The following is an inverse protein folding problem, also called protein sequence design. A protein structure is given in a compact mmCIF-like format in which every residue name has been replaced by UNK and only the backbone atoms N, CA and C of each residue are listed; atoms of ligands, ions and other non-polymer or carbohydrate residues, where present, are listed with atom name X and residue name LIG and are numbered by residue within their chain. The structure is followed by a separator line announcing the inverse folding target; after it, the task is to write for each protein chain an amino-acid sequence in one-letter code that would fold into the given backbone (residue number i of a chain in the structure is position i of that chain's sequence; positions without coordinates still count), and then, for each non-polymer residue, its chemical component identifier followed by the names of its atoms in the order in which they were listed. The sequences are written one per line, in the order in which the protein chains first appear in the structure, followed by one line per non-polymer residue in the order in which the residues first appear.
data_IF_266395908978
#
_entry.id   IF_266395908978
#
_cell.length_a   1.000
_cell.length_b   1.000
_cell.length_c   1.000
_cell.angle_alpha   90.00
_cell.angle_beta   90.00
_cell.angle_gamma   90.00
#
_symmetry.space_group_name_H-M   'P 1'
#
loop_
_entity.id
_entity.type
_entity.pdbx_description
1 polymer ?
#
# COMPACT_ATOMS: atom_id res chain seq x y z
N UNK A 1 3.53 -38.94 23.18
CA UNK A 1 4.32 -37.87 23.73
C UNK A 1 5.45 -37.51 22.21
N UNK A 2 5.82 -38.26 21.71
CA UNK A 2 6.04 -38.01 20.32
C UNK A 2 5.55 -37.50 18.92
N UNK A 3 4.53 -37.88 19.25
CA UNK A 3 3.05 -37.41 17.98
C UNK A 3 2.53 -36.06 18.38
N UNK A 4 2.38 -35.38 19.32
CA UNK A 4 2.14 -34.10 19.74
C UNK A 4 3.07 -33.26 19.22
N UNK A 5 4.61 -33.79 19.63
CA UNK A 5 6.09 -32.24 19.07
C UNK A 5 5.53 -32.73 17.72
N UNK A 6 5.32 -33.93 16.73
CA UNK A 6 5.44 -33.81 15.31
C UNK A 6 4.26 -33.38 14.76
N UNK A 7 3.28 -33.43 15.26
CA UNK A 7 1.91 -32.32 15.13
C UNK A 7 2.14 -30.75 15.38
N UNK A 8 2.78 -30.39 16.58
CA UNK A 8 3.21 -29.09 16.57
C UNK A 8 4.28 -28.46 15.57
N UNK A 9 5.56 -29.08 15.65
CA UNK A 9 6.37 -29.07 14.71
C UNK A 9 5.63 -28.53 13.07
N UNK A 10 4.99 -29.37 12.67
CA UNK A 10 4.25 -29.25 11.26
C UNK A 10 3.50 -27.97 11.31
N UNK A 11 2.80 -27.65 12.43
CA UNK A 11 1.92 -26.45 13.13
C UNK A 11 2.55 -25.16 12.55
N UNK A 12 3.42 -25.41 13.19
CA UNK A 12 4.51 -23.64 13.43
C UNK A 12 5.49 -23.91 12.02
N UNK A 13 5.57 -25.22 11.12
CA UNK A 13 6.50 -24.78 10.21
C UNK A 13 5.32 -24.07 9.08
N UNK A 14 3.86 -25.20 8.98
CA UNK A 14 2.72 -24.66 8.15
C UNK A 14 2.13 -22.82 8.31
N UNK A 15 2.42 -22.40 9.77
CA UNK A 15 2.59 -20.80 10.10
C UNK A 15 2.93 -20.03 9.79
N UNK A 16 4.72 -20.76 9.80
CA UNK A 16 5.99 -19.94 9.47
C UNK A 16 5.29 -19.98 7.77
N UNK A 17 5.21 -21.04 6.74
CA UNK A 17 4.74 -20.92 5.76
C UNK A 17 4.30 -19.56 5.11
N UNK A 18 2.77 -19.67 5.61
CA UNK A 18 2.04 -18.55 5.85
C UNK A 18 2.12 -17.17 5.37
N UNK A 19 2.88 -16.91 7.24
CA UNK A 19 3.90 -16.10 7.11
C UNK A 19 4.46 -15.41 6.12
N UNK A 20 5.19 -16.02 5.90
CA UNK A 20 6.28 -15.83 4.61
C UNK A 20 5.70 -15.48 3.66
N UNK A 21 4.53 -16.07 3.27
CA UNK A 21 3.59 -15.61 1.70
C UNK A 21 3.07 -14.81 1.96
N UNK A 22 2.30 -14.33 3.28
CA UNK A 22 2.05 -12.85 3.40
C UNK A 22 2.94 -12.01 3.60
N UNK A 23 4.01 -12.11 4.17
CA UNK A 23 4.89 -10.60 3.71
C UNK A 23 5.79 -10.53 2.14
N UNK A 24 5.81 -11.82 1.47
CA UNK A 24 6.31 -11.33 0.21
C UNK A 24 5.40 -11.41 -0.63
N UNK A 25 3.57 -11.60 -0.52
CA UNK A 25 2.75 -10.77 -1.00
C UNK A 25 2.44 -8.90 -0.98
N UNK A 26 2.76 -8.59 0.09
CA UNK A 26 2.62 -7.23 0.69
C UNK A 26 4.13 -6.51 -0.34
N UNK A 27 5.31 -7.44 0.11
CA UNK A 27 6.13 -6.74 -0.65
C UNK A 27 6.28 -6.75 -2.10
N UNK A 28 5.53 -7.45 -2.61
CA UNK A 28 4.94 -8.17 -4.34
C UNK A 28 4.15 -6.22 -4.66
N UNK A 29 3.27 -6.47 -3.71
CA UNK A 29 2.28 -5.05 -3.90
C UNK A 29 2.80 -3.87 -3.54
N UNK A 30 3.44 -3.19 -2.67
CA UNK A 30 4.28 -2.39 -2.30
C UNK A 30 4.96 -1.76 -3.58
N UNK A 31 5.96 -2.48 -4.38
CA UNK A 31 6.40 -2.86 -5.11
C UNK A 31 5.99 -2.11 -6.74
N UNK A 32 4.75 -2.81 -6.93
CA UNK A 32 4.07 -2.54 -7.87
C UNK A 32 3.18 -1.17 -7.88
N UNK A 33 2.56 -0.88 -6.21
CA UNK A 33 2.31 0.37 -6.41
C UNK A 33 3.74 1.53 -6.32
N UNK A 34 5.05 1.51 -6.44
CA UNK A 34 5.85 2.05 -6.43
C UNK A 34 6.94 2.25 -7.88
N UNK A 35 6.37 1.42 -8.45
CA UNK A 35 6.56 1.32 -9.85
C UNK A 35 5.30 2.10 -10.54
N UNK A 36 3.67 2.02 -10.27
CA UNK A 36 2.98 3.01 -10.42
C UNK A 36 3.22 4.78 -10.51
N UNK A 37 3.93 4.82 -9.10
CA UNK A 37 4.11 6.19 -8.43
C UNK A 37 5.26 7.07 -9.58
N UNK A 38 5.91 6.17 -9.67
CA UNK A 38 7.63 6.22 -10.49
C UNK A 38 6.97 6.15 -11.75
N UNK A 39 6.18 5.98 -12.75
CA UNK A 39 5.68 6.39 -13.69
C UNK A 39 4.92 7.11 -14.45
N UNK A 40 4.10 7.73 -13.22
CA UNK A 40 3.56 8.98 -13.24
C UNK A 40 4.15 9.83 -12.87
N UNK A 41 5.30 10.01 -11.72
CA UNK A 41 6.00 11.33 -11.22
C UNK A 41 6.40 12.48 -12.14
N UNK A 42 6.49 12.40 -12.91
CA UNK A 42 7.04 13.37 -13.71
C UNK A 42 5.80 13.75 -15.16
N UNK A 43 4.44 13.10 -14.54
CA UNK A 43 3.46 13.51 -15.43
C UNK A 43 2.36 14.08 -14.89
N UNK A 44 2.83 14.24 -13.57
CA UNK A 44 1.84 15.34 -11.91
C UNK A 44 2.59 16.51 -12.02
N UNK A 45 1.26 17.03 -11.62
CA UNK A 45 1.92 18.63 -10.64
C UNK A 45 1.98 17.79 -9.15
N UNK A 46 2.87 17.65 -8.91
CA UNK A 46 3.18 17.32 -7.16
C UNK A 46 2.79 18.24 -6.40
N UNK A 47 2.66 20.05 -6.99
CA UNK A 47 2.16 21.01 -5.96
C UNK A 47 0.77 20.44 -5.55
N UNK A 48 -0.16 20.72 -6.52
CA UNK A 48 -1.59 19.60 -6.19
C UNK A 48 -1.60 18.51 -5.32
N UNK A 49 -0.69 17.59 -5.18
CA UNK A 49 -0.80 16.41 -4.34
C UNK A 49 0.19 17.04 -3.16
N UNK A 50 0.92 18.11 -2.91
CA UNK A 50 1.69 17.73 -1.87
C UNK A 50 1.22 17.33 -0.37
N UNK A 51 0.12 17.91 -0.19
CA UNK A 51 -0.29 17.41 1.19
C UNK A 51 -0.88 15.76 1.38
N UNK A 52 -1.40 15.35 0.49
CA UNK A 52 -1.71 13.85 0.26
C UNK A 52 0.00 12.98 0.37
N UNK A 53 0.78 13.26 0.14
CA UNK A 53 2.14 13.02 -0.36
C UNK A 53 2.41 12.86 1.07
N UNK A 54 2.26 14.15 1.64
CA UNK A 54 3.33 14.77 2.72
C UNK A 54 2.53 13.76 4.32
N UNK A 55 1.45 13.60 4.13
CA UNK A 55 0.70 12.48 4.86
C UNK A 55 1.54 10.98 5.16
N UNK A 56 1.19 10.47 3.49
CA UNK A 56 2.12 9.07 3.12
C UNK A 56 3.15 8.87 3.84
N UNK A 57 3.69 10.03 3.35
CA UNK A 57 5.17 10.13 4.00
C UNK A 57 5.78 10.17 5.32
N UNK A 58 4.37 10.08 6.68
CA UNK A 58 4.52 10.21 7.73
C UNK A 58 4.99 8.34 8.22
N UNK A 59 4.31 7.97 7.27
CA UNK A 59 4.83 6.52 7.46
C UNK A 59 5.68 5.40 6.81
N UNK A 60 6.58 6.19 5.63
CA UNK A 60 7.58 5.48 4.92
C UNK A 60 8.39 5.83 5.84
N UNK A 61 9.62 4.94 6.45
CA UNK A 61 10.50 5.75 6.65
C UNK A 61 12.09 5.66 5.70
N UNK A 62 12.63 6.93 6.12
CA UNK A 62 14.10 6.97 5.36
C UNK A 62 13.74 7.40 3.55
N UNK A 63 12.91 7.28 3.43
CA UNK A 63 12.49 7.36 1.80
C UNK A 63 11.12 8.10 1.38
N UNK A 64 10.83 8.44 0.52
CA UNK A 64 9.38 8.94 0.22
C UNK A 64 8.35 8.18 -0.65
N UNK A 65 7.31 8.12 -0.96
CA UNK A 65 6.40 7.34 -1.56
C UNK A 65 6.59 7.28 -3.59
N UNK A 66 7.67 8.24 -3.43
CA UNK A 66 7.87 8.24 -5.08
C UNK A 66 9.50 7.61 -5.49
N UNK A 67 10.02 6.98 -3.99
CA UNK A 67 10.77 6.31 -4.70
C UNK A 67 11.06 5.36 -3.00
N UNK A 68 9.88 4.25 -3.04
CA UNK A 68 10.24 3.30 -1.43
C UNK A 68 11.42 2.54 -1.86
N UNK A 69 11.82 2.46 -0.52
CA UNK A 69 13.23 1.18 -0.35
C UNK A 69 13.50 0.60 0.40
N UNK A 70 13.86 -0.18 0.92
CA UNK A 70 14.36 -1.17 2.28
C UNK A 70 12.73 -1.96 2.38
N UNK A 71 13.26 -3.25 3.19
CA UNK A 71 12.22 -4.29 3.41
C UNK A 71 11.77 -4.01 3.91
N UNK A 72 11.72 -2.75 5.13
CA UNK A 72 10.67 -2.72 6.28
C UNK A 72 9.65 -2.05 5.81
N UNK A 73 9.81 -1.23 4.84
CA UNK A 73 8.90 -0.71 4.35
C UNK A 73 8.16 -1.99 3.31
N UNK A 74 8.38 -2.15 2.22
CA UNK A 74 8.19 -3.22 1.32
C UNK A 74 7.14 -4.24 1.94
N UNK A 75 7.53 -4.56 2.98
CA UNK A 75 7.00 -5.61 3.90
C UNK A 75 5.85 -5.60 4.71
N UNK A 76 5.57 -3.70 4.58
CA UNK A 76 4.94 -3.13 5.89
C UNK A 76 2.93 -2.74 4.80
N UNK A 77 2.02 -3.41 5.40
CA UNK A 77 0.64 -3.48 4.72
C UNK A 77 0.26 -1.95 5.18
N UNK A 78 0.33 -1.22 6.06
CA UNK A 78 0.07 0.00 6.15
C UNK A 78 1.09 1.42 5.41
N UNK A 79 2.20 0.87 4.47
CA UNK A 79 2.39 1.43 3.32
C UNK A 79 1.89 0.84 2.23
N UNK A 80 1.67 -0.37 2.00
CA UNK A 80 0.44 -0.84 0.87
C UNK A 80 -0.74 0.21 0.72
N UNK A 81 -1.13 0.36 2.39
CA UNK A 81 -2.61 0.51 2.32
C UNK A 81 -2.47 1.98 1.69
N UNK A 82 -2.01 2.96 2.50
CA UNK A 82 -1.28 4.38 2.24
C UNK A 82 -0.87 4.71 0.65
N UNK A 83 -0.34 3.74 0.71
CA UNK A 83 0.44 4.13 -1.45
C UNK A 83 -1.03 3.95 -1.96
N UNK A 84 -1.90 2.93 -1.99
CA UNK A 84 -3.37 2.83 -2.43
C UNK A 84 -4.56 3.99 -2.13
N UNK A 85 -4.16 4.73 -1.46
CA UNK A 85 -4.90 5.79 -0.97
C UNK A 85 -4.64 7.55 -1.53
N UNK A 86 -3.12 7.16 -2.11
CA UNK A 86 -2.62 8.06 -2.67
C UNK A 86 -2.67 8.43 -4.30
N UNK A 87 -2.39 7.05 -4.38
CA UNK A 87 -2.62 6.78 -6.18
C UNK A 87 -4.29 7.05 -6.21
N UNK A 88 -5.17 6.35 -5.49
CA UNK A 88 -6.57 6.54 -5.94
C UNK A 88 -7.10 8.26 -5.63
N UNK A 89 -6.48 8.97 -5.03
CA UNK A 89 -6.43 10.58 -4.42
C UNK A 89 -6.00 11.39 -6.11
N UNK A 90 -4.82 11.00 -6.35
CA UNK A 90 -3.90 11.59 -7.67
C UNK A 90 -5.02 11.09 -8.79
N UNK A 91 -5.29 9.78 -8.81
CA UNK A 91 -6.39 9.36 -10.07
C UNK A 91 -7.86 9.96 -10.17
N UNK A 92 -8.03 10.25 -8.75
CA UNK A 92 -9.52 10.98 -9.08
C UNK A 92 -9.66 12.42 -9.85
N UNK A 93 -8.39 12.97 -9.19
CA UNK A 93 -8.38 14.21 -10.02
C UNK A 93 -7.03 14.54 -10.84
N UNK A 94 -6.99 13.58 -11.43
CA UNK A 94 -6.73 13.75 -12.94
C UNK A 94 -7.49 13.35 -13.81
N UNK A 95 -7.56 14.00 -15.35
CA UNK A 95 -8.14 13.18 -16.31
C UNK A 95 -8.45 11.88 -16.75
N UNK A 96 -9.62 11.11 -16.58
CA UNK A 96 -9.90 9.75 -16.76
C UNK A 96 -9.50 9.20 -17.78
N UNK A 97 -9.00 9.93 -19.67
CA UNK A 97 -8.05 9.29 -20.49
C UNK A 97 -6.77 9.29 -19.53
N UNK A 98 -6.37 9.75 -19.02
CA UNK A 98 -4.59 9.58 -18.50
C UNK A 98 -4.42 8.43 -17.48
N UNK A 99 -3.09 8.18 -17.60
CA UNK A 99 -3.04 6.89 -16.81
C UNK A 99 -3.45 5.84 -16.84
N UNK A 100 -4.56 5.21 -17.89
CA UNK A 100 -5.46 4.24 -18.09
C UNK A 100 -4.47 3.01 -17.81
N UNK A 101 -3.67 2.68 -18.04
CA UNK A 101 -2.44 1.71 -17.41
C UNK A 101 -2.10 1.40 -15.99
N UNK A 102 -1.98 2.40 -15.78
CA UNK A 102 -1.47 2.45 -14.32
C UNK A 102 -2.56 2.59 -13.40
N UNK A 103 -4.17 2.70 -14.02
CA UNK A 103 -5.47 2.95 -12.92
C UNK A 103 -5.47 1.48 -13.07
N UNK A 104 -5.84 0.74 -14.46
CA UNK A 104 -5.50 -0.98 -14.11
C UNK A 104 -4.88 -1.70 -13.10
N UNK A 105 -3.52 -0.87 -12.81
CA UNK A 105 -3.21 -1.89 -12.49
C UNK A 105 -3.11 -1.47 -11.02
N UNK A 106 -3.60 -0.22 -10.38
CA UNK A 106 -4.01 0.05 -9.13
C UNK A 106 -4.91 -1.18 -8.65
N UNK A 107 -6.08 -1.01 -9.69
CA UNK A 107 -7.14 -1.85 -9.48
C UNK A 107 -7.17 -3.50 -9.20
N UNK A 108 -5.72 -3.56 -10.19
CA UNK A 108 -5.37 -5.29 -9.58
C UNK A 108 -4.62 -5.23 -8.25
N UNK A 109 -3.67 -4.33 -7.89
CA UNK A 109 -3.44 -4.37 -7.12
C UNK A 109 -4.28 -4.29 -5.31
N UNK A 110 -5.54 -3.09 -5.58
CA UNK A 110 -6.51 -3.23 -4.76
C UNK A 110 -6.94 -4.15 -4.29
N UNK A 111 -7.54 -5.41 -5.59
CA UNK A 111 -8.10 -6.58 -5.60
C UNK A 111 -7.10 -7.45 -4.77
N UNK A 112 -5.69 -7.94 -5.06
CA UNK A 112 -4.75 -9.01 -4.82
C UNK A 112 -4.73 -8.32 -2.95
N UNK A 113 -4.45 -7.24 -2.67
CA UNK A 113 -4.56 -6.38 -1.14
C UNK A 113 -5.91 -6.87 -0.59
N UNK A 114 -7.09 -6.49 -0.72
CA UNK A 114 -8.05 -7.38 -0.27
C UNK A 114 -8.26 -8.91 -0.33
N UNK A 115 -7.47 -9.41 -1.15
CA UNK A 115 -7.21 -11.48 -0.92
C UNK A 115 -6.67 -11.25 0.16
N UNK A 116 -5.40 -10.56 0.61
CA UNK A 116 -4.42 -10.75 1.23
C UNK A 116 -5.31 -10.17 3.03
N UNK A 117 -6.06 -9.54 2.73
CA UNK A 117 -6.67 -8.99 4.09
C UNK A 117 -6.26 -8.42 5.19
N UNK A 118 -5.54 -7.61 5.18
CA UNK A 118 -4.71 -6.86 6.21
C UNK A 118 -5.39 -6.14 6.87
N UNK A 119 -6.76 -5.64 6.83
CA UNK A 119 -7.04 -4.58 7.63
C UNK A 119 -8.90 -5.37 7.26
N UNK A 120 -9.91 -5.06 8.11
CA UNK A 120 -10.89 -5.09 7.98
C UNK A 120 -11.32 -3.44 7.34
N UNK A 121 -12.79 -3.51 6.65
CA UNK A 121 -13.17 -2.53 5.77
C UNK A 121 -13.25 -1.65 6.60
N UNK A 122 -14.09 -1.45 7.44
CA UNK A 122 -14.07 -0.21 8.43
C UNK A 122 -12.74 0.87 8.80
N UNK A 123 -11.64 -0.28 9.10
CA UNK A 123 -10.35 0.41 9.37
C UNK A 123 -10.01 0.79 7.65
N UNK A 124 -10.10 0.48 6.68
CA UNK A 124 -9.47 1.22 5.53
C UNK A 124 -10.03 2.19 5.27
N UNK A 125 -11.43 2.35 5.81
CA UNK A 125 -12.29 3.28 5.92
C UNK A 125 -12.09 4.56 6.44
N UNK A 126 -11.94 4.60 7.86
CA UNK A 126 -11.13 5.19 8.87
C UNK A 126 -9.41 5.60 8.57
N UNK A 127 -8.85 5.03 8.04
CA UNK A 127 -7.61 5.20 7.15
C UNK A 127 -8.07 6.67 5.78
N UNK A 128 -8.92 5.95 5.69
CA UNK A 128 -8.66 6.68 3.89
C UNK A 128 -9.18 8.32 4.70
N UNK A 129 -10.32 8.03 5.42
CA UNK A 129 -10.95 9.47 5.36
C UNK A 129 -10.16 10.59 6.49
N UNK A 130 -9.11 9.71 7.67
CA UNK A 130 -8.23 10.41 8.10
C UNK A 130 -7.26 11.24 7.04
N UNK A 131 -7.00 10.54 5.94
CA UNK A 131 -5.92 11.19 4.89
C UNK A 131 -6.66 12.46 4.54
N UNK A 132 -8.41 12.27 4.01
CA UNK A 132 -8.88 12.99 3.67
C UNK A 132 -8.85 14.48 4.36
N UNK A 133 -8.91 14.38 5.72
CA UNK A 133 -9.12 15.64 6.88
C UNK A 133 -7.93 15.73 6.72
N UNK A 134 -6.63 15.08 6.91
CA UNK A 134 -5.48 16.20 6.94
C UNK A 134 -5.63 17.06 5.50
N UNK A 135 -5.28 16.54 4.36
CA UNK A 135 -5.38 17.60 3.54
C UNK A 135 -6.14 18.36 3.21
N UNK A 136 -7.41 18.29 3.51
CA UNK A 136 -8.62 19.47 3.79
C UNK A 136 -7.96 20.42 4.95
N UNK A 137 -7.60 20.24 5.96
CA UNK A 137 -7.30 21.00 7.03
C UNK A 137 -6.11 21.80 6.48
N UNK A 138 -5.04 21.12 5.52
CA UNK A 138 -3.80 21.90 5.21
C UNK A 138 -4.22 22.72 3.65
N UNK A 139 -5.07 22.52 2.88
CA UNK A 139 -5.83 23.27 2.06
C UNK A 139 -6.24 24.52 2.15
N UNK A 140 -6.92 24.70 3.30
CA UNK A 140 -7.33 25.74 3.96
C UNK A 140 -6.22 26.67 4.20
#
# INVERSE_FOLDING_TARGET
MRQHKQVALSLERQHLKHIRSYYRTIAEINLCLGNIHRSIEHKIDKQKYQYATEYVNQYISYTTVWNIKFVYNLENPEVALLQLFHLEYIFEHEPKNRFTMERKQLQEQKKQFSKVNPYKEEQMQSRKQEMLNYIKQRSE
#
